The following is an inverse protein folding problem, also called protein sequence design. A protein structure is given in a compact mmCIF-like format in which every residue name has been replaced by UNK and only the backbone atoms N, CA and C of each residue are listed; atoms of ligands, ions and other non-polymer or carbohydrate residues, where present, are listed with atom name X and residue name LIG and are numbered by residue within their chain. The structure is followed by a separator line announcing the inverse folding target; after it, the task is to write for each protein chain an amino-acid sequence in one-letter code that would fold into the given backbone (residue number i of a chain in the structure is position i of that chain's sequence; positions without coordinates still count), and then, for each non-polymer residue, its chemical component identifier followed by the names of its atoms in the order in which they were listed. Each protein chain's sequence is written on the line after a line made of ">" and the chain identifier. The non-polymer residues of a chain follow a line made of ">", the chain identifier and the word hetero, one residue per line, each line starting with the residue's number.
data_IF_500763592617
#
_entry.id   IF_500763592617
#
_cell.length_a   1.000
_cell.length_b   1.000
_cell.length_c   1.000
_cell.angle_alpha   90.00
_cell.angle_beta   90.00
_cell.angle_gamma   90.00
#
_symmetry.space_group_name_H-M   'P 1'
#
loop_
_entity.id
_entity.type
_entity.pdbx_description
1 polymer ?
#
# COMPACT_ATOMS: atom_id res chain seq x y z
N UNK A 1 24.90 31.00 16.09
CA UNK A 1 25.85 29.78 15.69
C UNK A 1 27.02 30.59 16.37
N UNK A 2 27.60 29.67 17.62
CA UNK A 2 28.59 29.58 18.22
C UNK A 2 30.08 29.51 17.42
N UNK A 3 31.43 29.78 17.58
CA UNK A 3 32.87 29.43 16.95
C UNK A 3 32.51 27.80 17.52
N UNK A 4 32.14 27.31 18.30
CA UNK A 4 32.13 25.68 18.87
C UNK A 4 31.22 24.89 17.71
N UNK A 5 30.07 26.02 17.03
CA UNK A 5 29.56 25.14 16.71
C UNK A 5 29.74 24.65 14.78
N UNK A 6 31.02 25.75 14.42
CA UNK A 6 31.27 26.08 13.21
C UNK A 6 32.61 25.07 13.23
N UNK A 7 33.28 24.47 14.22
CA UNK A 7 34.33 23.91 14.42
C UNK A 7 34.01 22.44 14.21
N UNK A 8 32.90 22.30 14.72
CA UNK A 8 31.97 21.00 14.97
C UNK A 8 31.50 20.87 13.29
N UNK A 9 31.17 21.56 13.15
CA UNK A 9 30.87 21.42 11.29
C UNK A 9 31.72 21.29 10.38
N UNK A 10 32.89 21.63 10.42
CA UNK A 10 34.42 21.40 10.03
C UNK A 10 34.85 20.26 10.07
N UNK A 11 35.19 19.55 11.39
CA UNK A 11 35.17 18.09 11.38
C UNK A 11 34.44 17.24 10.90
N UNK A 12 32.92 17.36 11.26
CA UNK A 12 32.14 16.30 10.35
C UNK A 12 32.29 16.48 9.09
N UNK A 13 32.52 17.60 8.64
CA UNK A 13 32.77 17.64 6.56
C UNK A 13 34.12 16.88 6.27
N UNK A 14 35.43 17.48 7.19
CA UNK A 14 36.06 16.36 7.01
C UNK A 14 36.65 15.19 7.23
N UNK A 15 35.55 14.76 8.13
CA UNK A 15 35.22 12.98 8.29
C UNK A 15 34.52 12.46 7.57
N UNK A 16 33.48 13.28 6.74
CA UNK A 16 32.79 12.57 5.71
C UNK A 16 33.45 12.52 4.16
N UNK A 17 34.32 13.89 3.92
CA UNK A 17 35.50 13.79 2.75
C UNK A 17 36.89 12.37 2.76
N UNK A 18 37.03 12.43 4.33
CA UNK A 18 38.10 11.42 4.41
C UNK A 18 37.38 10.08 4.33
N UNK A 19 35.87 9.62 4.83
CA UNK A 19 35.38 8.14 4.47
C UNK A 19 35.22 8.16 2.87
N UNK A 20 34.77 9.24 2.58
CA UNK A 20 34.18 9.32 0.96
C UNK A 20 36.14 9.07 0.16
N UNK A 21 36.98 9.23 0.84
CA UNK A 21 38.29 8.85 0.27
C UNK A 21 38.66 7.44 0.31
N UNK A 22 37.68 6.24 1.28
CA UNK A 22 38.33 5.00 1.68
C UNK A 22 36.78 4.57 0.85
N UNK A 23 37.04 4.74 -0.36
CA UNK A 23 36.23 3.95 -0.91
C UNK A 23 37.25 3.28 -1.64
N UNK A 24 37.87 1.94 -1.79
CA UNK A 24 38.77 1.52 -2.54
C UNK A 24 38.13 0.89 -4.09
N UNK A 25 39.17 1.50 -4.97
CA UNK A 25 39.18 1.30 -6.37
C UNK A 25 38.65 -0.10 -6.68
N UNK A 26 37.54 -0.35 -6.77
CA UNK A 26 36.20 -1.42 -7.18
C UNK A 26 36.56 -1.64 -8.36
N UNK A 27 37.56 -2.05 -9.35
CA UNK A 27 37.65 -1.95 -10.53
C UNK A 27 36.39 -2.90 -10.65
N UNK A 28 35.02 -2.06 -11.51
CA UNK A 28 34.33 -2.66 -11.62
C UNK A 28 34.15 -3.19 -12.61
N UNK A 29 34.66 -4.47 -12.82
CA UNK A 29 34.27 -5.77 -13.90
C UNK A 29 33.02 -6.25 -13.72
N UNK A 30 32.61 -6.27 -14.64
CA UNK A 30 30.73 -6.44 -14.56
C UNK A 30 30.71 -8.23 -13.79
N UNK A 31 30.96 -8.25 -13.03
CA UNK A 31 30.66 -9.21 -11.62
C UNK A 31 29.11 -9.66 -12.36
N UNK A 32 29.24 -10.74 -12.83
CA UNK A 32 28.14 -11.54 -12.80
C UNK A 32 27.90 -12.64 -11.55
N UNK A 33 27.20 -11.87 -10.51
CA UNK A 33 27.14 -12.76 -9.51
C UNK A 33 25.27 -12.39 -8.88
N UNK A 34 24.18 -13.22 -9.20
CA UNK A 34 22.86 -13.40 -8.75
C UNK A 34 21.92 -12.06 -8.99
N UNK A 35 21.09 -12.30 -9.75
CA UNK A 35 19.62 -11.21 -9.40
C UNK A 35 19.66 -10.40 -8.35
N UNK A 36 20.01 -8.92 -8.48
CA UNK A 36 19.78 -8.28 -7.42
C UNK A 36 18.44 -8.61 -6.77
N UNK A 37 18.46 -8.56 -5.70
CA UNK A 37 17.34 -9.49 -4.86
C UNK A 37 16.33 -8.13 -4.95
N UNK A 38 15.36 -7.81 -5.50
CA UNK A 38 14.41 -7.21 -5.73
C UNK A 38 13.75 -6.51 -4.26
N UNK A 39 13.99 -6.84 -3.27
CA UNK A 39 14.17 -6.59 -1.76
C UNK A 39 15.50 -6.15 -1.22
N UNK A 40 16.21 -5.63 -1.93
CA UNK A 40 17.32 -5.74 -0.94
C UNK A 40 17.19 -3.83 -0.39
N UNK A 41 17.71 -3.85 1.11
CA UNK A 41 17.24 -2.67 1.83
C UNK A 41 17.75 -1.64 1.35
N UNK A 42 18.56 -1.38 0.68
CA UNK A 42 19.62 -0.68 -0.50
C UNK A 42 18.39 0.59 -0.64
N UNK A 43 17.81 -0.16 -1.46
CA UNK A 43 16.74 0.63 -2.36
C UNK A 43 15.62 0.94 -1.89
N UNK A 44 15.49 1.14 -0.09
CA UNK A 44 14.54 2.21 0.46
C UNK A 44 15.32 3.36 0.55
N UNK A 45 16.47 3.40 0.50
CA UNK A 45 17.73 4.55 0.79
C UNK A 45 17.49 5.14 -0.67
N UNK A 46 17.84 4.73 -1.45
CA UNK A 46 17.99 5.26 -2.84
C UNK A 46 16.70 6.20 -3.66
N UNK A 47 16.04 5.76 -3.57
CA UNK A 47 14.53 6.23 -4.46
C UNK A 47 13.37 6.08 -3.09
N UNK A 48 13.14 6.89 -2.99
CA UNK A 48 11.97 7.31 -2.06
C UNK A 48 11.05 7.07 -3.12
N UNK A 49 10.51 7.62 -4.28
CA UNK A 49 9.79 7.07 -5.18
C UNK A 49 9.74 6.72 -6.32
N UNK A 50 9.88 5.24 -6.36
CA UNK A 50 9.78 5.10 -7.79
C UNK A 50 9.31 4.67 -8.90
N UNK A 51 9.14 5.19 -10.36
CA UNK A 51 8.80 4.85 -11.42
C UNK A 51 8.00 3.44 -11.15
N UNK A 52 6.76 3.41 -11.29
CA UNK A 52 5.85 2.28 -11.15
C UNK A 52 5.65 1.52 -12.37
N UNK A 53 6.07 2.79 -13.29
CA UNK A 53 6.08 1.78 -15.17
C UNK A 53 7.58 0.97 -15.02
N UNK A 54 8.82 2.06 -14.70
CA UNK A 54 9.89 1.19 -14.95
C UNK A 54 9.83 0.07 -14.01
N UNK A 55 9.56 -0.11 -13.00
CA UNK A 55 9.54 -1.36 -11.94
C UNK A 55 8.78 -2.22 -12.14
N UNK A 56 7.31 -2.13 -13.33
CA UNK A 56 6.17 -2.98 -13.91
C UNK A 56 6.82 -3.85 -14.72
N UNK A 57 7.64 -2.66 -16.07
CA UNK A 57 8.10 -3.47 -17.03
C UNK A 57 9.51 -4.37 -16.61
N UNK A 58 10.32 -3.80 -15.80
CA UNK A 58 11.67 -4.45 -15.23
C UNK A 58 10.96 -5.93 -14.78
N UNK A 59 9.85 -5.94 -13.85
CA UNK A 59 9.12 -7.52 -13.11
C UNK A 59 8.75 -8.30 -14.17
N UNK A 60 7.78 -7.53 -15.10
CA UNK A 60 7.21 -8.34 -16.44
C UNK A 60 8.70 -9.06 -17.17
N UNK A 61 9.52 -8.35 -17.49
CA UNK A 61 10.94 -8.79 -18.02
C UNK A 61 11.45 -10.07 -17.52
N UNK A 62 11.75 -9.70 -16.29
CA UNK A 62 12.73 -11.01 -15.13
C UNK A 62 11.49 -11.79 -14.96
N UNK A 63 10.17 -12.11 -14.54
CA UNK A 63 9.44 -12.95 -14.17
C UNK A 63 8.31 -13.13 -14.92
N UNK A 64 7.61 -12.65 -15.73
CA UNK A 64 6.64 -12.74 -16.67
C UNK A 64 6.79 -12.91 -18.33
N UNK A 65 8.07 -13.17 -18.52
CA UNK A 65 8.78 -13.17 -20.42
C UNK A 65 8.47 -12.12 -21.02
N UNK A 66 7.66 -10.86 -20.63
CA UNK A 66 7.45 -9.79 -21.57
C UNK A 66 5.49 -10.18 -21.79
N UNK A 67 5.46 -11.20 -20.80
CA UNK A 67 3.74 -11.43 -21.37
C UNK A 67 2.60 -10.51 -20.81
N UNK A 68 3.23 -9.30 -20.15
CA UNK A 68 2.13 -8.56 -19.58
C UNK A 68 2.62 -7.08 -20.16
N UNK A 69 3.30 -6.79 -21.37
CA UNK A 69 3.53 -5.61 -22.09
C UNK A 69 2.30 -4.61 -22.19
N UNK A 70 1.18 -5.88 -22.57
CA UNK A 70 -0.09 -5.19 -23.11
C UNK A 70 -0.84 -4.43 -21.81
N UNK A 71 -0.70 -5.21 -20.46
CA UNK A 71 -0.86 -4.33 -19.11
C UNK A 71 -0.63 -2.99 -18.84
N UNK A 72 -1.59 -2.13 -18.74
CA UNK A 72 -1.25 -0.40 -18.42
C UNK A 72 -0.89 -0.30 -16.13
N UNK A 73 -0.34 0.25 -15.75
CA UNK A 73 -0.07 0.24 -14.57
C UNK A 73 -0.72 1.70 -14.62
N UNK A 74 -1.27 1.80 -13.30
CA UNK A 74 -1.54 3.43 -12.85
C UNK A 74 -1.73 3.86 -11.38
N UNK A 75 -1.41 4.84 -11.21
CA UNK A 75 -2.12 6.06 -10.04
C UNK A 75 -3.42 5.72 -9.82
N UNK A 76 -3.84 5.89 -8.44
CA UNK A 76 -5.27 6.28 -8.75
C UNK A 76 -5.40 7.01 -6.88
N UNK A 77 -5.05 8.03 -7.56
CA UNK A 77 -5.53 9.35 -5.99
C UNK A 77 -6.30 9.11 -5.09
N UNK A 78 -7.20 8.25 -5.57
CA UNK A 78 -8.35 8.34 -4.69
C UNK A 78 -8.68 6.84 -4.44
N UNK A 79 -8.53 6.02 -4.79
CA UNK A 79 -8.40 4.25 -4.31
C UNK A 79 -7.74 4.34 -2.79
N UNK A 80 -8.91 3.63 -2.02
CA UNK A 80 -8.50 3.82 -0.29
C UNK A 80 -8.89 2.54 -0.01
N UNK A 81 -9.84 1.55 -0.65
CA UNK A 81 -10.11 0.32 -0.09
C UNK A 81 -9.09 -0.51 0.09
N UNK A 82 -8.42 -0.77 -1.41
CA UNK A 82 -7.17 -2.21 -1.36
C UNK A 82 -5.67 -0.97 -1.63
N UNK A 83 -4.84 -1.46 -2.21
CA UNK A 83 -3.50 -1.31 -1.92
C UNK A 83 -3.56 -1.15 -3.78
N UNK A 84 -4.04 -2.36 -4.25
CA UNK A 84 -3.65 -2.70 -5.88
C UNK A 84 -5.30 -3.34 -6.71
N UNK A 85 -5.42 -3.23 -8.00
CA UNK A 85 -6.74 -3.37 -8.27
C UNK A 85 -6.19 -4.16 -9.81
N UNK A 86 -6.52 -5.38 -9.99
CA UNK A 86 -6.70 -5.40 -11.77
C UNK A 86 -7.82 -5.11 -12.02
N UNK A 87 -7.86 -4.80 -13.27
CA UNK A 87 -9.48 -4.73 -13.77
C UNK A 87 -9.29 -5.40 -15.59
N UNK A 88 -9.99 -6.46 -15.86
CA UNK A 88 -10.01 -6.87 -17.26
C UNK A 88 -11.44 -6.06 -17.56
N UNK A 89 -10.72 -5.99 -18.81
CA UNK A 89 -12.27 -5.42 -19.98
C UNK A 89 -11.88 -6.26 -21.34
N UNK A 90 -13.22 -6.92 -21.09
CA UNK A 90 -14.02 -7.70 -22.03
C UNK A 90 -13.17 -9.09 -22.56
N UNK A 91 -13.88 -9.51 -24.05
CA UNK A 91 -12.76 -10.29 -24.85
C UNK A 91 -12.07 -9.98 -25.14
N UNK A 92 -11.21 -9.09 -25.43
CA UNK A 92 -9.74 -8.76 -26.01
C UNK A 92 -8.48 -8.55 -24.78
N UNK A 93 -8.65 -8.74 -23.64
CA UNK A 93 -7.58 -9.28 -22.92
C UNK A 93 -6.92 -8.13 -21.86
N UNK A 94 -7.47 -6.67 -22.53
CA UNK A 94 -6.80 -5.51 -21.62
C UNK A 94 -7.04 -5.73 -20.68
N UNK A 95 -5.86 -5.97 -19.25
CA UNK A 95 -6.03 -6.00 -17.76
C UNK A 95 -4.95 -4.85 -17.74
N UNK A 96 -5.61 -3.72 -16.59
CA UNK A 96 -5.13 -2.70 -16.00
C UNK A 96 -4.82 -3.10 -14.90
N UNK A 97 -3.92 -2.26 -14.05
CA UNK A 97 -3.83 -2.34 -12.58
C UNK A 97 -3.42 -0.84 -12.21
N UNK A 98 -4.52 -0.93 -11.01
CA UNK A 98 -4.75 0.26 -10.46
C UNK A 98 -3.94 -0.10 -9.08
N UNK A 99 -3.19 1.31 -8.82
CA UNK A 99 -1.89 1.42 -7.57
C UNK A 99 -2.38 2.68 -6.48
N UNK A 100 -2.89 2.16 -5.52
CA UNK A 100 -3.38 3.16 -4.32
C UNK A 100 -2.23 4.63 -3.92
N UNK A 101 -2.11 5.35 -4.70
CA UNK A 101 -1.74 6.44 -4.01
C UNK A 101 -1.81 6.90 -2.89
N UNK A 102 -2.83 7.31 -1.77
CA UNK A 102 -2.79 7.49 -0.12
C UNK A 102 -2.74 6.24 0.37
N UNK A 103 -2.19 4.95 -0.31
CA UNK A 103 -1.61 3.79 0.57
C UNK A 103 -0.62 3.44 0.13
N UNK A 104 0.09 3.66 -0.75
CA UNK A 104 1.41 3.34 -1.11
C UNK A 104 2.70 4.38 -0.98
N UNK A 105 2.21 5.69 -1.45
CA UNK A 105 3.15 6.91 -1.64
C UNK A 105 3.66 7.18 0.04
N UNK A 106 3.70 6.79 1.20
CA UNK A 106 4.20 7.10 2.34
C UNK A 106 4.68 5.57 2.45
N UNK A 107 4.41 4.44 2.23
CA UNK A 107 4.78 3.16 2.41
C UNK A 107 6.14 3.29 2.33
N UNK A 108 7.10 2.20 2.87
CA UNK A 108 8.35 1.77 2.53
C UNK A 108 8.38 0.87 0.84
N UNK A 109 9.35 1.00 0.09
CA UNK A 109 9.21 0.78 -1.10
C UNK A 109 9.19 -0.82 -1.45
N UNK A 110 9.51 -1.87 -0.22
CA UNK A 110 8.63 -2.85 -0.64
C UNK A 110 7.07 -3.07 -0.71
N UNK A 111 6.55 -2.62 -0.28
CA UNK A 111 4.76 -2.54 0.27
C UNK A 111 4.66 -2.26 -1.42
N UNK A 112 5.17 -1.43 -2.24
CA UNK A 112 4.58 -0.85 -3.35
C UNK A 112 5.06 -1.94 -4.38
N UNK A 113 6.49 -2.75 -4.15
CA UNK A 113 7.19 -4.02 -4.76
C UNK A 113 6.49 -5.01 -4.98
N UNK A 114 6.05 -5.61 -3.78
CA UNK A 114 5.18 -6.85 -3.05
C UNK A 114 3.50 -6.56 -3.67
N UNK A 115 3.58 -5.26 -3.96
CA UNK A 115 1.78 -4.68 -4.20
C UNK A 115 1.88 -5.01 -5.70
N UNK A 116 3.06 -4.95 -6.74
CA UNK A 116 3.27 -4.53 -7.65
C UNK A 116 3.62 -6.38 -8.38
N UNK A 117 4.36 -7.02 -7.28
CA UNK A 117 4.69 -8.73 -7.86
C UNK A 117 3.94 -9.66 -7.17
N UNK A 118 3.23 -9.34 -6.31
CA UNK A 118 2.31 -10.42 -5.40
C UNK A 118 0.94 -9.95 -5.35
N UNK A 119 -0.17 -10.82 -6.02
CA UNK A 119 -1.28 -11.25 -5.61
C UNK A 119 -1.18 -12.03 -4.20
N UNK A 120 -1.01 -10.61 -3.07
CA UNK A 120 -1.16 -11.01 -1.76
C UNK A 120 -2.51 -10.73 -0.74
N UNK A 121 -2.87 -11.00 -0.17
CA UNK A 121 -4.48 -11.42 0.56
C UNK A 121 -4.49 -10.29 1.12
N UNK A 122 -4.67 -8.88 0.59
CA UNK A 122 -4.83 -7.73 1.23
C UNK A 122 -6.29 -7.06 2.35
N UNK A 123 -6.85 -8.43 1.82
CA UNK A 123 -7.74 -8.80 3.21
C UNK A 123 -7.81 -8.78 4.60
N UNK A 124 -6.74 -9.19 4.82
CA UNK A 124 -6.14 -9.74 6.18
C UNK A 124 -5.49 -8.50 6.98
N UNK A 125 -5.24 -8.06 6.10
CA UNK A 125 -4.11 -6.36 6.42
C UNK A 125 -5.84 -5.26 6.78
N UNK A 126 -6.30 -5.24 5.52
CA UNK A 126 -7.38 -4.33 5.79
C UNK A 126 -8.56 -4.97 6.98
N UNK A 127 -9.02 -6.40 7.29
CA UNK A 127 -9.28 -6.67 8.08
C UNK A 127 -8.89 -6.17 9.80
N UNK A 128 -7.83 -6.41 9.81
CA UNK A 128 -7.10 -6.13 10.80
C UNK A 128 -7.39 -4.39 11.29
N UNK A 129 -7.27 -3.61 10.01
CA UNK A 129 -7.41 -2.43 10.09
C UNK A 129 -9.01 -2.08 10.43
N UNK A 130 -9.40 -3.02 9.90
CA UNK A 130 -11.39 -2.20 9.95
C UNK A 130 -11.98 -2.92 11.79
N UNK A 131 -11.41 -1.96 12.64
CA UNK A 131 -11.54 -1.93 14.16
C UNK A 131 -13.10 -1.91 14.78
N UNK A 132 -13.72 -1.14 13.63
CA UNK A 132 -15.01 -0.74 14.01
C UNK A 132 -16.17 -1.79 13.54
N UNK A 133 -16.80 -2.55 14.10
CA UNK A 133 -17.53 -4.05 13.69
C UNK A 133 -19.16 -2.97 14.15
N UNK A 134 -20.09 -2.94 13.24
CA UNK A 134 -21.81 -2.75 13.31
C UNK A 134 -22.38 -3.82 12.61
N UNK A 135 -23.34 -4.45 13.78
CA UNK A 135 -24.31 -5.06 13.24
C UNK A 135 -25.87 -4.84 12.87
N UNK A 136 -26.37 -4.93 12.30
CA UNK A 136 -27.65 -4.65 11.83
C UNK A 136 -28.73 -5.62 12.56
N UNK A 137 -29.60 -5.44 12.80
CA UNK A 137 -30.84 -5.90 13.50
C UNK A 137 -31.78 -6.78 12.97
N UNK A 138 -31.72 -6.21 11.61
CA UNK A 138 -33.16 -6.53 10.55
C UNK A 138 -32.47 -8.33 9.93
N UNK A 139 -33.62 -8.45 9.11
CA UNK A 139 -33.58 -9.28 8.40
C UNK A 139 -32.44 -10.08 7.29
N UNK A 140 -31.78 -9.01 6.89
CA UNK A 140 -30.23 -8.80 6.61
C UNK A 140 -29.23 -9.86 7.59
N UNK A 141 -29.28 -10.33 8.59
CA UNK A 141 -28.20 -10.99 9.25
C UNK A 141 -28.00 -12.18 8.48
N UNK A 142 -29.19 -12.98 8.23
CA UNK A 142 -28.85 -14.11 7.37
C UNK A 142 -28.65 -14.16 6.05
N UNK A 143 -28.87 -13.20 5.38
CA UNK A 143 -28.94 -12.90 4.11
C UNK A 143 -26.95 -12.99 3.34
N UNK A 144 -26.54 -13.69 2.66
CA UNK A 144 -25.08 -13.53 1.90
C UNK A 144 -25.05 -12.31 1.09
N UNK A 145 -23.69 -11.52 1.27
CA UNK A 145 -22.61 -12.16 1.33
C UNK A 145 -21.67 -11.73 2.93
N UNK A 146 -22.84 -10.65 3.31
CA UNK A 146 -22.45 -10.03 4.52
C UNK A 146 -22.66 -10.22 5.75
N UNK A 147 -24.22 -10.53 6.07
CA UNK A 147 -24.73 -11.47 7.10
C UNK A 147 -25.30 -10.37 8.30
N UNK A 148 -25.63 -8.89 7.45
CA UNK A 148 -25.75 -7.72 8.37
C UNK A 148 -24.29 -7.13 9.28
N UNK A 149 -23.18 -7.46 8.64
CA UNK A 149 -22.32 -6.84 9.47
C UNK A 149 -21.62 -5.60 8.66
N UNK A 150 -20.80 -5.08 9.05
CA UNK A 150 -20.34 -3.82 8.45
C UNK A 150 -19.12 -3.29 9.10
N UNK A 151 -17.75 -3.68 8.50
CA UNK A 151 -16.83 -3.57 9.09
C UNK A 151 -15.75 -2.27 8.27
N UNK A 152 -15.42 -1.28 9.53
CA UNK A 152 -14.92 -0.17 9.51
C UNK A 152 -13.61 0.53 10.07
N UNK A 153 -12.67 0.99 9.59
CA UNK A 153 -11.38 1.57 9.70
C UNK A 153 -11.41 3.01 10.71
N UNK A 154 -12.52 4.06 10.12
CA UNK A 154 -13.03 4.84 11.51
C UNK A 154 -14.47 4.42 12.19
N UNK A 155 -14.53 5.31 13.11
CA UNK A 155 -15.78 5.03 13.80
C UNK A 155 -16.59 5.70 13.88
N UNK A 156 -17.43 5.73 11.86
CA UNK A 156 -18.46 5.71 11.53
C UNK A 156 -19.58 4.90 11.41
N UNK A 157 -20.80 5.19 12.52
CA UNK A 157 -22.12 4.43 11.92
C UNK A 157 -22.32 4.12 10.22
N UNK A 158 -22.90 3.28 9.65
CA UNK A 158 -24.13 3.40 8.86
C UNK A 158 -25.31 4.18 8.87
N UNK A 159 -25.07 4.91 7.82
CA UNK A 159 -26.08 5.95 7.51
C UNK A 159 -26.19 6.15 6.40
N UNK A 160 -27.52 7.19 5.81
CA UNK A 160 -27.93 7.62 4.86
C UNK A 160 -26.70 8.42 3.81
N UNK A 161 -25.57 8.41 4.16
CA UNK A 161 -24.37 8.74 3.70
C UNK A 161 -23.66 7.77 3.02
N UNK A 162 -24.23 6.49 3.07
CA UNK A 162 -23.68 5.21 2.42
C UNK A 162 -24.09 4.74 1.35
N UNK A 163 -23.68 4.51 0.08
CA UNK A 163 -24.09 4.35 -1.14
C UNK A 163 -25.35 3.26 -1.64
N UNK A 164 -25.15 2.51 -0.24
CA UNK A 164 -26.26 1.29 -0.35
C UNK A 164 -26.59 1.78 0.54
N UNK A 165 -26.94 2.61 1.83
CA UNK A 165 -27.93 2.61 2.67
C UNK A 165 -29.50 2.95 2.51
N UNK A 166 -29.70 3.88 1.15
CA UNK A 166 -31.60 3.69 0.63
C UNK A 166 -31.84 2.18 0.41
N UNK A 167 -30.70 1.36 -0.40
CA UNK A 167 -31.62 0.21 -0.65
C UNK A 167 -31.69 -1.01 0.58
N UNK A 168 -30.84 -0.74 1.66
CA UNK A 168 -31.00 -1.33 2.47
C UNK A 168 -32.11 -1.39 3.59
N UNK A 169 -32.21 -0.08 3.42
CA UNK A 169 -33.88 0.55 4.38
C UNK A 169 -34.89 0.10 3.47
N UNK A 170 -34.83 -0.09 2.39
CA UNK A 170 -36.06 -0.54 1.50
C UNK A 170 -35.98 -2.30 1.51
N UNK A 171 -34.72 -2.85 1.72
CA UNK A 171 -34.93 -4.59 1.57
C UNK A 171 -35.08 -4.79 3.00
N UNK A 172 -34.34 -4.43 3.93
CA UNK A 172 -34.57 -4.83 5.24
C UNK A 172 -35.10 -3.82 6.68
N UNK A 173 -34.59 -2.66 6.28
CA UNK A 173 -35.25 -1.51 7.30
C UNK A 173 -34.61 -1.19 8.45
N UNK A 174 -33.63 -2.41 8.99
CA UNK A 174 -33.31 -2.54 9.99
C UNK A 174 -31.92 -1.54 10.89
N UNK A 175 -31.76 -1.69 11.96
CA UNK A 175 -30.76 -0.21 12.65
C UNK A 175 -29.45 -1.12 12.84
N UNK A 176 -28.40 -0.31 12.77
CA UNK A 176 -27.38 -1.17 12.84
C UNK A 176 -26.53 -0.73 14.28
N UNK A 177 -26.47 -1.59 15.41
CA UNK A 177 -25.61 -1.22 16.75
C UNK A 177 -24.46 -1.80 16.37
N UNK A 178 -23.35 -0.83 17.04
CA UNK A 178 -21.71 -1.28 17.58
C UNK A 178 -21.66 -2.72 17.92
N UNK A 179 -20.95 -3.34 17.27
CA UNK A 179 -20.08 -4.84 18.24
C UNK A 179 -18.67 -4.88 18.51
N UNK A 180 -17.56 -3.88 17.68
CA UNK A 180 -16.74 -4.03 17.82
C UNK A 180 -16.01 -2.58 18.02
N UNK A 181 -15.09 -2.44 18.81
CA UNK A 181 -14.24 -1.10 18.70
C UNK A 181 -12.66 -1.50 19.55
N UNK A 182 -11.59 -0.53 18.82
CA UNK A 182 -10.09 -1.02 19.52
C UNK A 182 -10.63 -0.65 21.11
N UNK A 183 -9.47 -0.94 22.05
CA UNK A 183 -9.49 -1.25 23.43
C UNK A 183 -8.95 0.36 23.92
N UNK A 184 -8.46 1.31 22.97
CA UNK A 184 -8.03 2.59 23.63
C UNK A 184 -9.07 3.59 22.80
N UNK A 185 -9.89 3.58 22.37
CA UNK A 185 -10.93 4.18 21.79
C UNK A 185 -11.67 5.17 22.65
N UNK A 186 -10.80 6.39 22.59
CA UNK A 186 -11.43 7.33 23.71
C UNK A 186 -10.94 7.73 24.65
N UNK A 187 -9.70 7.04 25.84
CA UNK A 187 -8.98 7.43 26.72
C UNK A 187 -8.01 8.20 26.73
N UNK A 188 -8.56 9.82 27.02
CA UNK A 188 -8.20 10.77 27.15
C UNK A 188 -6.73 10.42 27.58
N UNK A 189 -5.91 10.29 27.04
CA UNK A 189 -3.99 11.08 27.48
C UNK A 189 -3.89 11.78 28.52
#
# INVERSE_FOLDING_TARGET
>A
MTESDYELALSLQRQYDNAAEIVPNVNIQPSSSTPDSIVDPRWELIDPNPNIHALFQQFNKLYFWRALDMVEVRWSARMTLCAGICSYQGRGGLCSIGLSQPLLKLRPRKDLIETLLIYHSFHDEVDELRQHWWRCRGACQRRPPYFGFVKRSMNRAPSKNDTWWAEHQRTCGGSYDKVKEPENYGKKK
#
